data_IF_020567374235
#
_entry.id   IF_020567374235
#
_cell.length_a   1.000
_cell.length_b   1.000
_cell.length_c   1.000
_cell.angle_alpha   90.00
_cell.angle_beta   90.00
_cell.angle_gamma   90.00
#
_symmetry.space_group_name_H-M   'P 1'
#
loop_
_entity.id
_entity.type
_entity.pdbx_description
1 polymer ?
#
# COMPACT_ATOMS: atom_id res chain seq x y z
N UNK A 1 0.61 -15.14 40.89
CA UNK A 1 1.14 -14.05 39.93
C UNK A 1 2.34 -14.71 39.16
N UNK A 2 2.42 -15.17 38.19
CA UNK A 2 2.97 -16.04 36.89
C UNK A 2 3.26 -14.98 36.12
N UNK A 3 4.38 -13.78 35.55
CA UNK A 3 4.25 -12.93 35.13
C UNK A 3 4.76 -14.09 33.66
N UNK A 4 4.19 -14.09 32.53
CA UNK A 4 4.33 -14.51 31.30
C UNK A 4 4.95 -13.56 30.31
N UNK A 5 6.45 -13.80 30.36
CA UNK A 5 7.30 -13.72 29.42
C UNK A 5 7.02 -13.91 27.97
N UNK A 6 6.12 -12.85 27.09
CA UNK A 6 6.46 -13.67 26.32
C UNK A 6 7.79 -12.49 25.03
N UNK A 7 8.15 -13.76 24.83
CA UNK A 7 9.91 -13.63 23.75
C UNK A 7 9.51 -12.47 22.41
N UNK A 8 9.14 -11.21 22.49
CA UNK A 8 8.33 -11.02 21.13
C UNK A 8 9.66 -11.11 20.20
N UNK A 9 9.28 -11.62 19.28
CA UNK A 9 10.56 -11.36 17.90
C UNK A 9 10.26 -9.97 17.19
N UNK A 10 11.23 -9.32 16.37
CA UNK A 10 11.31 -8.18 15.92
C UNK A 10 10.19 -8.12 15.16
N UNK A 11 9.63 -8.67 14.33
CA UNK A 11 8.82 -8.74 13.59
C UNK A 11 7.25 -8.01 13.98
N UNK A 12 7.10 -8.07 15.29
CA UNK A 12 5.32 -7.84 16.15
C UNK A 12 5.43 -6.46 16.30
N UNK A 13 6.43 -5.97 16.62
CA UNK A 13 6.33 -4.16 16.75
C UNK A 13 5.83 -3.37 15.71
N UNK A 14 6.31 -3.71 14.57
CA UNK A 14 6.29 -3.17 13.36
C UNK A 14 4.60 -2.79 13.01
N UNK A 15 3.94 -4.15 13.59
CA UNK A 15 2.33 -3.95 12.89
C UNK A 15 1.64 -3.22 13.56
N UNK A 16 1.63 -3.15 15.08
CA UNK A 16 0.63 -1.81 15.60
C UNK A 16 0.39 -0.79 15.46
N UNK A 17 1.19 -0.17 14.49
CA UNK A 17 1.19 1.19 13.87
C UNK A 17 0.54 1.30 13.13
N UNK A 18 0.53 0.51 12.31
CA UNK A 18 -0.34 0.34 11.01
C UNK A 18 -1.74 0.27 11.45
N UNK A 19 -2.50 -0.08 12.73
CA UNK A 19 -3.72 0.37 13.21
C UNK A 19 -4.31 1.61 14.24
N UNK A 20 -2.82 2.38 14.56
CA UNK A 20 -3.05 3.43 15.09
C UNK A 20 -3.88 3.50 16.73
N UNK A 21 -3.64 2.55 17.22
CA UNK A 21 -4.04 1.94 18.99
C UNK A 21 -2.34 1.43 19.49
N UNK A 22 -2.73 1.88 20.00
CA UNK A 22 -1.13 2.05 21.32
C UNK A 22 -0.92 3.87 21.16
N UNK A 23 -1.36 4.57 22.37
CA UNK A 23 -1.17 5.53 22.82
C UNK A 23 -1.31 5.17 24.43
N UNK A 24 -0.20 4.39 24.98
CA UNK A 24 -0.07 4.29 26.40
C UNK A 24 0.49 6.06 26.91
N UNK A 25 -0.17 6.93 27.31
CA UNK A 25 0.63 8.20 27.72
C UNK A 25 0.68 8.13 28.76
N UNK A 26 2.36 8.30 29.10
CA UNK A 26 2.67 8.99 30.31
C UNK A 26 3.37 10.06 30.39
N UNK A 27 2.83 10.98 31.41
CA UNK A 27 3.03 12.61 30.90
C UNK A 27 4.53 13.32 31.13
N UNK A 28 5.62 12.59 30.95
CA UNK A 28 6.61 13.00 30.71
C UNK A 28 7.44 13.11 29.54
N UNK A 29 7.63 12.42 28.73
CA UNK A 29 8.12 12.28 27.60
C UNK A 29 7.71 12.94 25.94
N UNK A 30 6.70 13.67 26.18
CA UNK A 30 5.87 14.65 25.53
C UNK A 30 6.90 16.33 24.69
N UNK A 31 7.68 16.66 25.59
CA UNK A 31 8.84 17.83 25.42
C UNK A 31 9.40 17.54 24.11
N UNK A 32 9.87 16.17 24.32
CA UNK A 32 11.59 15.77 23.84
C UNK A 32 11.14 14.79 22.28
N UNK A 33 9.74 14.99 21.93
CA UNK A 33 9.31 14.00 20.88
C UNK A 33 8.88 15.50 19.75
N UNK A 34 8.27 16.62 20.46
CA UNK A 34 7.99 17.93 19.51
C UNK A 34 8.91 18.68 19.06
N UNK A 35 9.90 18.74 19.81
CA UNK A 35 10.80 19.13 19.17
C UNK A 35 11.68 18.69 18.32
N UNK A 36 12.15 17.58 18.20
CA UNK A 36 12.48 16.69 16.86
C UNK A 36 11.98 16.81 15.99
N UNK A 37 10.68 16.67 16.26
CA UNK A 37 9.41 17.14 15.25
C UNK A 37 9.60 18.23 14.27
N UNK A 38 9.70 19.46 15.18
CA UNK A 38 9.71 20.50 14.48
C UNK A 38 11.19 20.57 13.35
N UNK A 39 12.30 20.01 14.03
CA UNK A 39 13.70 20.41 13.59
C UNK A 39 13.52 19.27 12.19
N UNK A 40 13.22 18.44 12.49
CA UNK A 40 12.72 17.47 11.55
C UNK A 40 11.83 18.35 10.18
N UNK A 41 10.59 19.08 10.34
CA UNK A 41 9.90 19.55 9.12
C UNK A 41 10.93 20.65 9.09
N UNK A 42 11.65 21.66 9.67
CA UNK A 42 12.45 22.88 9.28
C UNK A 42 13.80 22.58 8.31
N UNK A 43 14.13 21.12 8.51
CA UNK A 43 14.87 19.91 7.72
C UNK A 43 14.55 19.67 6.51
N UNK A 44 13.63 19.78 6.16
CA UNK A 44 12.60 18.87 4.51
C UNK A 44 12.37 19.91 3.95
N UNK A 45 12.59 21.32 4.31
CA UNK A 45 12.30 22.71 3.85
C UNK A 45 13.39 23.24 2.68
N UNK A 46 14.67 22.72 3.02
CA UNK A 46 15.66 23.10 2.19
C UNK A 46 15.44 22.14 1.19
N UNK A 47 15.03 22.92 0.11
CA UNK A 47 14.56 23.02 -1.52
C UNK A 47 16.02 22.45 -1.72
N UNK A 48 16.61 20.94 -1.81
CA UNK A 48 17.40 20.29 -2.60
C UNK A 48 16.82 20.52 -4.34
N UNK A 49 17.65 21.77 -4.49
CA UNK A 49 17.39 21.78 -6.22
C UNK A 49 17.34 20.77 -6.55
N UNK A 50 16.51 19.87 -7.01
CA UNK A 50 16.44 18.81 -8.09
C UNK A 50 16.87 19.18 -9.47
N UNK A 51 18.20 18.49 -9.68
CA UNK A 51 18.71 18.46 -11.28
C UNK A 51 17.85 18.18 -12.19
N UNK A 52 17.32 18.85 -12.83
CA UNK A 52 16.14 18.34 -13.97
C UNK A 52 16.64 17.35 -14.62
N UNK A 53 15.75 16.41 -14.52
CA UNK A 53 16.20 14.93 -14.60
C UNK A 53 16.13 15.25 -16.26
N UNK A 54 17.45 15.10 -17.14
CA UNK A 54 17.86 14.98 -18.58
C UNK A 54 17.14 13.79 -19.17
N UNK A 55 16.21 13.67 -19.68
CA UNK A 55 15.34 12.66 -20.70
C UNK A 55 15.61 13.07 -22.28
N UNK A 56 15.97 11.84 -23.04
CA UNK A 56 16.24 12.07 -24.40
C UNK A 56 15.32 12.82 -24.74
N UNK A 57 15.41 13.35 -25.94
CA UNK A 57 14.92 14.18 -26.79
C UNK A 57 14.26 13.41 -27.84
N UNK A 58 13.18 13.95 -28.42
CA UNK A 58 12.61 13.44 -29.76
C UNK A 58 11.92 11.65 -29.69
N UNK A 59 11.55 11.50 -28.37
CA UNK A 59 11.18 10.36 -28.32
C UNK A 59 9.38 10.32 -28.50
N UNK A 60 9.14 9.13 -28.89
CA UNK A 60 7.55 9.12 -29.22
C UNK A 60 6.53 8.42 -27.66
N UNK A 61 5.30 8.60 -27.58
CA UNK A 61 5.03 8.36 -26.40
C UNK A 61 5.17 6.91 -26.01
N UNK A 62 5.23 5.88 -26.60
CA UNK A 62 5.70 4.53 -26.17
C UNK A 62 6.96 4.96 -25.63
N UNK A 63 7.81 5.13 -26.70
CA UNK A 63 9.35 5.65 -26.18
C UNK A 63 9.34 5.82 -24.93
N UNK A 64 8.68 6.91 -24.63
CA UNK A 64 9.28 7.44 -23.58
C UNK A 64 8.65 6.71 -21.47
N UNK A 65 7.28 5.66 -22.47
CA UNK A 65 6.66 4.71 -21.36
C UNK A 65 8.00 3.85 -20.92
N UNK A 66 8.00 2.83 -22.20
CA UNK A 66 9.35 2.25 -22.39
C UNK A 66 10.58 2.43 -21.63
N UNK A 67 11.02 3.56 -21.46
CA UNK A 67 11.76 4.24 -20.82
C UNK A 67 11.57 4.96 -19.26
N UNK A 68 10.99 5.18 -19.21
CA UNK A 68 10.41 4.83 -17.48
C UNK A 68 10.40 3.76 -17.28
N UNK A 69 9.48 2.42 -17.69
CA UNK A 69 9.58 1.33 -17.20
C UNK A 69 11.24 0.52 -16.55
N UNK A 70 12.19 1.04 -18.10
CA UNK A 70 13.59 1.07 -17.63
C UNK A 70 14.33 1.71 -16.28
N UNK A 71 13.26 3.11 -16.22
CA UNK A 71 14.23 3.80 -15.15
C UNK A 71 13.69 2.97 -13.69
N UNK A 72 12.90 2.67 -13.75
CA UNK A 72 12.28 1.76 -12.52
C UNK A 72 13.60 0.52 -12.36
N UNK A 73 13.74 0.00 -13.32
CA UNK A 73 14.55 -1.51 -13.36
C UNK A 73 15.45 -1.24 -12.38
N UNK A 74 16.16 0.15 -12.72
CA UNK A 74 17.29 0.97 -12.50
C UNK A 74 17.49 1.92 -11.09
N UNK A 75 16.25 1.34 -10.78
CA UNK A 75 15.88 2.34 -9.38
C UNK A 75 15.79 3.50 -9.13
N UNK A 76 15.53 4.10 -10.15
CA UNK A 76 15.56 5.57 -10.75
C UNK A 76 13.88 6.01 -10.93
N UNK A 77 13.08 6.20 -9.80
CA UNK A 77 11.87 7.02 -9.74
C UNK A 77 11.59 8.21 -10.81
N UNK A 78 12.56 9.12 -10.20
CA UNK A 78 12.37 10.51 -10.74
C UNK A 78 12.49 10.03 -11.95
N UNK A 79 13.07 9.42 -13.01
CA UNK A 79 13.44 9.24 -14.46
C UNK A 79 12.30 8.47 -14.98
N UNK A 80 11.45 7.75 -14.13
CA UNK A 80 10.29 6.72 -14.64
C UNK A 80 9.45 8.16 -14.57
N UNK A 81 8.86 8.53 -13.47
CA UNK A 81 7.80 9.43 -13.32
C UNK A 81 8.15 10.79 -14.52
N UNK A 82 9.12 11.45 -14.43
CA UNK A 82 9.30 12.19 -15.68
C UNK A 82 8.68 11.64 -17.27
N UNK A 83 9.34 10.67 -17.54
CA UNK A 83 9.18 9.79 -18.83
C UNK A 83 7.70 9.84 -19.06
N UNK A 84 6.95 8.97 -17.66
CA UNK A 84 5.37 8.58 -17.76
C UNK A 84 4.81 9.78 -17.98
N UNK A 85 5.14 11.05 -17.41
CA UNK A 85 4.67 12.90 -17.69
C UNK A 85 4.62 13.01 -19.17
N UNK A 86 6.10 12.86 -19.86
CA UNK A 86 6.53 13.05 -21.27
C UNK A 86 5.27 11.86 -22.04
N UNK A 87 5.08 10.86 -21.68
CA UNK A 87 4.51 10.02 -22.53
C UNK A 87 2.73 10.61 -22.44
N UNK A 88 2.29 10.58 -21.18
CA UNK A 88 0.96 11.18 -21.49
C UNK A 88 1.04 12.88 -21.71
N UNK A 89 1.69 13.39 -22.08
CA UNK A 89 1.69 14.84 -22.64
C UNK A 89 1.37 14.30 -24.25
N UNK A 90 2.18 13.56 -24.69
CA UNK A 90 2.44 13.25 -26.30
C UNK A 90 1.22 12.08 -26.46
N UNK A 91 0.76 11.50 -25.28
CA UNK A 91 -0.68 10.81 -25.94
C UNK A 91 -1.09 10.74 -24.43
N UNK A 92 -2.60 11.46 -24.66
CA UNK A 92 -3.18 11.62 -22.96
C UNK A 92 -4.44 10.70 -22.94
N UNK A 93 -4.23 9.83 -24.05
CA UNK A 93 -4.81 8.35 -24.05
C UNK A 93 -4.11 6.75 -23.66
N UNK A 94 -2.91 7.17 -23.29
CA UNK A 94 -2.10 6.35 -22.71
C UNK A 94 -2.43 6.10 -21.54
N UNK A 95 -3.21 5.15 -20.73
CA UNK A 95 -4.23 4.70 -19.75
C UNK A 95 -3.00 4.19 -18.90
N UNK A 96 -2.43 2.66 -19.58
CA UNK A 96 -1.18 2.68 -19.11
C UNK A 96 -0.03 3.31 -17.89
N UNK A 97 0.25 4.62 -19.04
CA UNK A 97 1.07 5.55 -18.03
C UNK A 97 0.73 6.10 -17.12
N UNK A 98 -0.48 5.89 -17.23
CA UNK A 98 -1.03 7.13 -15.51
C UNK A 98 -1.62 5.84 -14.50
N UNK A 99 -1.49 4.59 -14.61
CA UNK A 99 -1.16 3.46 -14.21
C UNK A 99 0.37 3.45 -13.28
N UNK A 100 0.93 3.32 -14.42
CA UNK A 100 2.43 3.39 -14.02
C UNK A 100 2.97 4.40 -13.12
N UNK A 101 2.48 5.44 -13.55
CA UNK A 101 2.64 6.85 -12.68
C UNK A 101 1.85 7.38 -11.80
N UNK A 102 1.05 7.04 -11.49
CA UNK A 102 0.38 6.46 -10.08
C UNK A 102 0.81 5.71 -8.95
N UNK A 103 1.41 4.64 -9.29
CA UNK A 103 2.22 3.84 -8.62
C UNK A 103 3.39 4.51 -8.28
N UNK A 104 4.00 4.89 -8.91
CA UNK A 104 5.56 5.64 -8.39
C UNK A 104 5.25 6.11 -7.75
N UNK A 105 4.06 7.78 -7.86
CA UNK A 105 3.98 8.46 -6.71
C UNK A 105 3.53 7.66 -5.29
N UNK A 106 2.77 6.85 -5.64
CA UNK A 106 2.47 6.13 -4.18
C UNK A 106 3.49 5.07 -3.35
N UNK A 107 4.15 4.86 -4.72
CA UNK A 107 5.05 3.96 -4.25
C UNK A 107 6.60 5.20 -3.45
N UNK A 108 6.51 6.76 -3.88
CA UNK A 108 7.57 7.58 -3.14
C UNK A 108 6.43 8.01 -2.06
N UNK A 109 5.52 7.60 -1.42
CA UNK A 109 4.74 8.48 -0.29
C UNK A 109 3.77 10.16 -1.24
N UNK A 110 3.82 10.22 -2.39
CA UNK A 110 3.47 10.98 -3.09
C UNK A 110 2.16 11.14 -3.08
N UNK A 111 1.12 10.46 -1.80
CA UNK A 111 -0.17 10.35 -1.98
C UNK A 111 -1.20 11.08 -2.37
N UNK A 112 -1.20 12.57 -2.34
CA UNK A 112 -1.89 13.30 -3.17
C UNK A 112 -1.58 13.73 -4.63
N UNK A 113 -0.50 13.34 -5.09
CA UNK A 113 -0.12 12.92 -6.86
C UNK A 113 -0.77 11.63 -7.17
N UNK A 114 -0.31 10.74 -6.60
CA UNK A 114 -1.28 9.60 -6.87
C UNK A 114 -2.89 9.57 -7.21
N UNK A 115 -3.36 10.17 -6.12
CA UNK A 115 -5.07 10.85 -6.34
C UNK A 115 -5.16 11.44 -7.58
N UNK A 116 -4.10 12.36 -8.13
CA UNK A 116 -4.65 13.22 -8.61
C UNK A 116 -4.14 12.48 -10.49
N UNK A 117 -3.30 11.03 -10.42
CA UNK A 117 -3.31 10.53 -11.62
C UNK A 117 -3.92 9.83 -11.37
N UNK A 118 -4.84 8.80 -10.55
CA UNK A 118 -5.89 7.87 -10.91
C UNK A 118 -7.20 8.24 -11.10
N UNK A 119 -7.50 10.01 -10.69
CA UNK A 119 -8.51 10.68 -10.94
C UNK A 119 -8.19 10.80 -13.14
N UNK A 120 -7.35 11.30 -13.31
CA UNK A 120 -7.52 11.58 -14.49
C UNK A 120 -7.74 10.41 -14.96
N UNK A 121 -6.68 8.93 -15.21
CA UNK A 121 -7.17 7.72 -15.57
C UNK A 121 -8.78 7.42 -15.11
N UNK A 122 -9.01 7.81 -14.07
CA UNK A 122 -10.81 7.13 -14.13
C UNK A 122 -11.56 7.96 -15.20
N UNK A 123 -11.12 9.52 -15.38
CA UNK A 123 -12.37 10.03 -16.41
C UNK A 123 -11.85 9.31 -18.27
N UNK A 124 -10.87 8.60 -18.13
CA UNK A 124 -10.41 7.82 -19.30
C UNK A 124 -11.24 6.16 -19.12
N UNK A 125 -11.44 5.71 -18.42
CA UNK A 125 -11.84 4.55 -18.01
C UNK A 125 -12.45 4.34 -17.03
N UNK A 126 -13.58 5.18 -16.67
CA UNK A 126 -14.48 5.24 -15.89
C UNK A 126 -15.24 3.61 -15.20
N UNK A 127 -15.20 2.68 -15.70
CA UNK A 127 -15.66 1.36 -15.50
C UNK A 127 -14.25 0.38 -14.96
N UNK A 128 -12.89 0.80 -14.94
CA UNK A 128 -12.08 -0.63 -14.55
C UNK A 128 -12.14 -0.07 -12.73
N UNK A 129 -12.58 -1.62 -12.01
CA UNK A 129 -12.09 -1.79 -10.77
C UNK A 129 -10.83 -1.67 -10.37
N UNK A 130 -9.72 -1.92 -10.79
CA UNK A 130 -8.57 -1.75 -10.71
C UNK A 130 -8.27 -0.08 -10.30
N UNK A 131 -8.90 1.25 -10.93
CA UNK A 131 -8.07 2.59 -10.70
C UNK A 131 -8.80 2.55 -9.58
N UNK A 132 -10.48 2.38 -9.06
CA UNK A 132 -11.30 2.52 -7.85
C UNK A 132 -10.44 1.66 -6.48
N UNK A 133 -10.16 0.89 -6.75
CA UNK A 133 -9.29 0.31 -6.07
C UNK A 133 -7.81 1.13 -5.68
N UNK A 134 -7.44 1.77 -6.37
CA UNK A 134 -5.99 2.28 -6.17
C UNK A 134 -6.35 3.87 -5.47
N UNK A 135 -7.45 4.11 -6.30
CA UNK A 135 -8.35 5.10 -5.23
C UNK A 135 -7.93 5.25 -4.19
N UNK A 136 -8.89 4.04 -3.70
CA UNK A 136 -9.18 3.22 -2.20
C UNK A 136 -8.18 3.45 -1.41
N UNK A 137 -7.24 2.88 -2.11
CA UNK A 137 -5.67 2.60 -1.34
C UNK A 137 -5.29 3.85 -0.82
N UNK A 138 -5.14 5.15 -2.07
CA UNK A 138 -4.16 6.23 -1.71
C UNK A 138 -4.86 6.86 -0.71
N UNK A 139 -6.44 7.06 -0.47
CA UNK A 139 -7.66 7.66 0.23
C UNK A 139 -7.09 7.02 1.62
N UNK A 140 -7.17 6.15 1.88
CA UNK A 140 -6.95 5.63 3.10
C UNK A 140 -5.16 5.99 3.86
N UNK A 141 -4.27 6.01 3.02
CA UNK A 141 -3.27 6.27 3.31
C UNK A 141 -2.96 7.98 3.24
N UNK A 142 -3.89 8.91 2.63
CA UNK A 142 -4.15 10.04 3.54
C UNK A 142 -5.00 10.22 4.27
N UNK A 143 -5.46 8.96 5.13
CA UNK A 143 -6.38 8.86 6.72
C UNK A 143 -7.68 9.85 6.12
N UNK A 144 -8.11 9.58 4.61
CA UNK A 144 -9.85 10.06 4.27
C UNK A 144 -10.33 8.49 4.37
N UNK A 145 -10.58 8.14 4.88
CA UNK A 145 -11.18 6.70 5.28
C UNK A 145 -12.96 6.58 4.77
N UNK A 146 -13.80 7.63 5.24
CA UNK A 146 -14.98 7.69 3.98
C UNK A 146 -14.46 7.30 2.90
N UNK A 147 -13.80 8.53 2.22
CA UNK A 147 -13.81 8.40 0.57
C UNK A 147 -12.73 7.30 0.59
N UNK A 148 -12.29 6.25 1.46
CA UNK A 148 -11.35 4.86 0.53
C UNK A 148 -12.64 3.98 0.77
N UNK A 149 -13.89 3.99 1.65
CA UNK A 149 -14.38 3.30 1.31
C UNK A 149 -15.32 2.95 0.57
N UNK A 150 -15.93 4.51 -0.09
CA UNK A 150 -16.39 5.04 -1.13
C UNK A 150 -15.94 4.16 -2.34
N UNK A 151 -14.86 4.31 -2.35
CA UNK A 151 -13.96 4.19 -3.65
C UNK A 151 -13.96 2.64 -3.94
N UNK A 152 -13.34 1.69 -2.47
CA UNK A 152 -13.09 0.31 -2.30
C UNK A 152 -14.54 -0.27 -2.84
N UNK A 153 -15.66 0.22 -2.27
CA UNK A 153 -16.65 -0.23 -2.86
C UNK A 153 -17.29 -0.36 -3.73
N UNK A 154 -17.06 0.65 -4.59
CA UNK A 154 -17.17 0.69 -6.23
C UNK A 154 -16.17 -0.22 -6.88
N UNK A 155 -15.09 -0.02 -6.39
CA UNK A 155 -14.07 -0.85 -6.93
C UNK A 155 -15.27 -2.95 -6.91
N UNK A 156 -15.60 -3.00 -5.89
CA UNK A 156 -16.39 -4.29 -5.42
C UNK A 156 -17.08 -4.45 -6.09
N UNK A 157 -18.29 -3.25 -6.55
CA UNK A 157 -19.38 -3.38 -7.03
C UNK A 157 -19.52 -3.56 -8.99
N UNK A 158 -17.85 -3.10 -9.63
CA UNK A 158 -17.69 -3.54 -10.47
C UNK A 158 -17.21 -4.85 -10.43
N UNK A 159 -16.20 -5.45 -9.95
CA UNK A 159 -15.81 -6.79 -9.47
C UNK A 159 -15.81 -7.24 -8.07
N UNK A 160 -16.94 -7.98 -8.25
CA UNK A 160 -17.36 -8.48 -6.70
C UNK A 160 -15.92 -9.58 -6.56
N UNK A 161 -15.61 -10.00 -6.53
CA UNK A 161 -14.35 -11.05 -6.39
C UNK A 161 -13.05 -10.55 -6.61
N UNK A 162 -12.68 -9.97 -6.25
CA UNK A 162 -11.77 -9.02 -5.88
C UNK A 162 -11.11 -9.22 -4.29
N UNK A 163 -10.60 -10.04 -4.19
CA UNK A 163 -10.10 -9.96 -2.71
C UNK A 163 -9.02 -9.51 -2.15
N UNK A 164 -7.99 -8.96 -3.07
CA UNK A 164 -7.72 -7.81 -2.37
C UNK A 164 -8.43 -6.22 -2.12
N UNK A 165 -9.29 -6.03 -3.00
CA UNK A 165 -10.23 -4.86 -2.66
C UNK A 165 -10.77 -4.88 -1.21
N UNK A 166 -11.89 -6.43 -0.81
CA UNK A 166 -12.34 -6.62 0.53
C UNK A 166 -11.15 -6.47 1.33
N UNK A 167 -10.06 -7.10 1.46
CA UNK A 167 -9.09 -7.12 2.28
C UNK A 167 -8.52 -5.35 2.42
N UNK A 168 -8.57 -4.34 1.66
CA UNK A 168 -7.68 -2.80 1.92
C UNK A 168 -9.49 -2.33 2.36
N UNK A 169 -10.58 -3.09 2.06
CA UNK A 169 -12.04 -2.64 2.72
C UNK A 169 -11.71 -2.90 4.47
N UNK A 170 -11.33 -4.08 4.63
CA UNK A 170 -11.16 -4.07 6.18
C UNK A 170 -10.18 -3.74 6.87
N UNK A 171 -9.07 -3.41 6.37
CA UNK A 171 -7.99 -2.51 6.59
C UNK A 171 -8.36 -0.98 6.96
N UNK A 172 -9.23 -0.32 5.92
CA UNK A 172 -9.91 0.95 6.75
C UNK A 172 -10.97 0.84 7.22
N UNK A 173 -12.04 -0.20 7.15
CA UNK A 173 -12.40 -0.22 8.86
C UNK A 173 -12.02 -0.64 9.90
N UNK A 174 -10.82 -1.13 10.35
CA UNK A 174 -10.16 -1.50 10.97
C UNK A 174 -9.70 0.20 11.60
N UNK A 175 -9.26 0.54 10.68
CA UNK A 175 -8.91 2.70 11.05
C UNK A 175 -9.88 3.04 11.46
N UNK A 176 -10.95 3.19 10.77
CA UNK A 176 -12.25 3.54 11.60
C UNK A 176 -12.45 3.00 13.05
N UNK A 177 -12.03 1.95 13.57
CA UNK A 177 -12.68 1.14 14.60
C UNK A 177 -13.80 0.59 14.60
N UNK A 178 -13.98 0.55 12.98
CA UNK A 178 -15.06 -0.60 12.81
C UNK A 178 -14.93 -1.84 12.48
N UNK A 179 -14.68 -2.98 13.77
CA UNK A 179 -13.76 -4.01 14.15
C UNK A 179 -14.52 -4.96 13.47
N UNK A 180 -16.06 -5.50 13.88
CA UNK A 180 -16.82 -6.05 13.30
C UNK A 180 -17.04 -6.44 11.55
N UNK A 181 -16.96 -4.63 11.07
CA UNK A 181 -16.78 -4.63 9.34
C UNK A 181 -15.30 -5.28 8.95
N UNK A 182 -14.81 -4.61 9.72
CA UNK A 182 -13.26 -5.35 8.76
C UNK A 182 -12.93 -6.49 9.31
N UNK A 183 -13.48 -7.39 10.10
CA UNK A 183 -13.76 -8.84 10.73
C UNK A 183 -14.45 -9.81 9.10
N UNK A 184 -15.42 -9.15 9.12
CA UNK A 184 -16.21 -9.52 7.65
C UNK A 184 -15.80 -9.17 6.52
N UNK A 185 -14.82 -8.01 6.51
CA UNK A 185 -14.33 -7.65 5.23
C UNK A 185 -13.05 -8.46 4.96
N UNK A 186 -12.14 -8.83 5.45
CA UNK A 186 -11.05 -9.56 5.65
C UNK A 186 -11.76 -10.85 5.70
N UNK A 187 -12.69 -11.85 6.13
CA UNK A 187 -13.06 -12.89 5.83
C UNK A 187 -14.02 -13.17 4.02
N UNK A 188 -14.48 -12.28 3.90
CA UNK A 188 -14.39 -12.34 2.63
C UNK A 188 -13.53 -12.42 1.65
N UNK A 189 -12.73 -11.50 1.87
CA UNK A 189 -11.05 -11.64 1.15
C UNK A 189 -10.44 -13.29 1.34
N UNK A 190 -10.24 -13.35 1.88
CA UNK A 190 -10.21 -15.16 2.12
C UNK A 190 -10.99 -16.46 1.96
N UNK A 191 -12.35 -16.09 2.02
CA UNK A 191 -13.23 -16.46 0.95
C UNK A 191 -13.08 -16.68 -0.47
N UNK A 192 -12.69 -15.77 -1.04
CA UNK A 192 -12.23 -15.79 -2.33
C UNK A 192 -10.93 -15.90 -2.68
N UNK A 193 -9.59 -15.84 -2.27
CA UNK A 193 -8.19 -16.37 -1.87
C UNK A 193 -8.26 -16.45 -0.68
N UNK A 194 -7.94 -18.15 -0.46
CA UNK A 194 -7.85 -18.27 1.48
C UNK A 194 -6.13 -18.32 1.25
N UNK A 195 -5.09 -18.35 -0.18
CA UNK A 195 -3.82 -18.03 0.52
C UNK A 195 -3.58 -16.61 0.88
N UNK A 196 -4.44 -15.33 0.86
CA UNK A 196 -4.05 -14.24 0.82
C UNK A 196 -3.79 -13.96 2.35
N UNK A 197 -2.01 -14.24 2.62
CA UNK A 197 -1.28 -14.51 3.65
C UNK A 197 -1.95 -12.62 4.81
N UNK A 198 -1.53 -11.62 3.69
CA UNK A 198 -1.96 -10.31 4.58
C UNK A 198 -3.38 -10.48 4.60
N UNK A 199 -4.39 -11.07 4.50
CA UNK A 199 -6.00 -10.91 4.71
C UNK A 199 -5.38 -11.59 5.85
N UNK A 200 -4.80 -13.30 6.06
CA UNK A 200 -4.86 -13.71 7.84
C UNK A 200 -3.75 -12.82 8.66
N UNK A 201 -3.37 -12.09 8.19
CA UNK A 201 -2.35 -11.12 8.92
C UNK A 201 -3.55 -9.89 10.01
N UNK A 202 -3.96 -9.24 8.97
CA UNK A 202 -4.90 -7.93 9.25
C UNK A 202 -6.08 -8.81 9.89
N UNK A 203 -6.58 -9.95 9.44
CA UNK A 203 -7.28 -10.33 10.67
C UNK A 203 -7.09 -10.89 12.01
N UNK A 204 -6.08 -11.59 12.03
CA UNK A 204 -5.58 -11.47 13.33
C UNK A 204 -5.37 -10.44 14.35
N UNK A 205 -4.62 -9.22 13.30
CA UNK A 205 -4.67 -7.97 14.38
C UNK A 205 -5.73 -7.45 14.73
N UNK A 206 -7.27 -7.82 13.68
CA UNK A 206 -8.07 -7.03 14.36
C UNK A 206 -9.07 -7.93 15.36
N UNK A 207 -8.28 -9.66 15.07
CA UNK A 207 -9.06 -10.34 16.41
C UNK A 207 -8.51 -10.25 17.65
N UNK A 208 -6.95 -9.57 17.93
CA UNK A 208 -6.49 -8.67 18.63
C UNK A 208 -7.19 -7.73 19.42
N UNK A 209 -7.25 -6.77 18.67
CA UNK A 209 -7.79 -5.57 19.06
C UNK A 209 -9.42 -5.48 19.12
N UNK A 210 -9.95 -6.81 18.99
CA UNK A 210 -11.45 -7.56 19.57
C UNK A 210 -11.03 -8.36 21.32
N UNK A 211 -9.92 -8.50 21.64
CA UNK A 211 -9.68 -9.36 22.56
C UNK A 211 -9.88 -11.15 22.56
N UNK A 212 -10.01 -11.42 21.16
CA UNK A 212 -10.02 -12.57 20.50
C UNK A 212 -8.65 -13.32 20.19
N UNK A 213 -7.87 -13.67 21.56
CA UNK A 213 -6.57 -13.98 21.28
C UNK A 213 -6.37 -15.47 20.33
N UNK A 214 -7.51 -16.29 20.65
CA UNK A 214 -7.40 -17.71 20.03
C UNK A 214 -7.55 -17.33 18.61
N UNK A 215 -8.54 -16.96 18.36
CA UNK A 215 -8.78 -16.70 16.97
C UNK A 215 -7.51 -15.97 16.25
N UNK A 216 -7.04 -15.11 16.65
CA UNK A 216 -5.97 -13.99 16.06
C UNK A 216 -4.71 -14.83 16.06
N UNK A 217 -4.21 -16.10 16.89
CA UNK A 217 -3.12 -16.62 16.89
C UNK A 217 -3.47 -18.20 15.64
N UNK A 218 -5.22 -18.08 15.79
CA UNK A 218 -5.11 -19.38 14.45
C UNK A 218 -4.85 -18.58 13.08
N UNK A 219 -4.90 -17.42 13.08
CA UNK A 219 -5.14 -16.59 11.89
C UNK A 219 -3.78 -16.24 11.72
N UNK A 220 -2.64 -15.87 12.55
CA UNK A 220 -1.31 -15.62 12.35
C UNK A 220 -0.69 -17.18 11.99
N UNK A 221 -0.93 -17.88 12.56
CA UNK A 221 -0.26 -19.39 12.16
C UNK A 221 -0.79 -19.49 11.08
N UNK A 222 -1.79 -19.50 10.49
CA UNK A 222 -2.07 -19.76 8.78
C UNK A 222 -1.18 -18.57 8.08
N UNK A 223 -1.04 -17.05 8.24
CA UNK A 223 0.18 -16.47 7.84
C UNK A 223 1.78 -17.12 7.84
N UNK A 224 2.32 -17.47 8.68
CA UNK A 224 3.12 -17.67 9.07
C UNK A 224 3.09 -19.36 7.69
N UNK A 225 2.24 -19.76 7.56
CA UNK A 225 1.87 -21.22 6.44
C UNK A 225 2.52 -20.53 5.07
N UNK A 226 1.87 -19.60 5.08
CA UNK A 226 1.90 -18.81 3.60
C UNK A 226 2.89 -18.31 3.26
N UNK A 227 3.98 -17.35 4.20
CA UNK A 227 4.85 -17.17 3.85
C UNK A 227 6.19 -17.77 4.56
N UNK A 228 6.06 -18.77 4.52
CA UNK A 228 7.21 -19.86 4.91
C UNK A 228 6.89 -21.20 3.29
N UNK A 229 6.04 -20.57 3.02
CA UNK A 229 5.56 -21.29 1.24
C UNK A 229 5.86 -20.58 0.34
N UNK A 230 6.38 -19.25 0.50
CA UNK A 230 6.66 -18.71 -0.43
C UNK A 230 8.38 -18.46 0.11
N UNK A 231 9.16 -18.57 0.46
CA UNK A 231 10.43 -18.73 0.77
C UNK A 231 10.85 -20.00 0.29
N UNK A 232 9.98 -21.11 -0.44
CA UNK A 232 10.33 -22.22 -0.20
C UNK A 232 10.28 -22.61 -2.37
N UNK A 233 10.14 -21.50 -3.11
CA UNK A 233 10.26 -21.53 -4.32
C UNK A 233 10.73 -21.43 -4.74
N UNK A 234 11.40 -22.40 -5.77
CA UNK A 234 13.56 -22.39 -5.65
C UNK A 234 13.42 -21.78 -6.82
N UNK A 235 14.43 -20.83 -6.47
CA UNK A 235 14.92 -20.11 -7.19
C UNK A 235 15.48 -20.77 -8.12
N UNK A 236 15.25 -20.12 -9.62
CA UNK A 236 15.12 -20.74 -10.77
C UNK A 236 16.94 -21.15 -11.10
N UNK A 237 17.35 -22.76 -11.36
CA UNK A 237 18.11 -22.80 -12.47
C UNK A 237 19.32 -22.64 -12.37
N UNK A 238 20.33 -24.18 -11.53
CA UNK A 238 21.58 -24.51 -12.25
C UNK A 238 21.57 -23.95 -13.23
N UNK A 239 22.59 -23.44 -13.65
CA UNK A 239 22.87 -23.75 -15.13
C UNK A 239 23.73 -25.35 -15.27
N UNK A 240 22.77 -26.15 -16.50
CA UNK A 240 23.02 -27.15 -17.03
C UNK A 240 25.09 -27.44 -17.04
N UNK A 241 25.16 -27.55 -16.41
CA UNK A 241 26.99 -27.98 -17.58
C UNK A 241 26.94 -29.05 -18.27
N UNK A 242 27.07 -28.87 -19.82
CA UNK A 242 27.90 -29.81 -20.38
C UNK A 242 27.97 -28.97 -21.72
#
# INVERSE_FOLDING_TARGET
MKRLYIATSIGGMLFLSLCGCGKNETPEGVNAVNKAGEEAEVAGEQAVKKEAVKLPEKLTAKEYYTYGLEGIKKGGFDVAIAAWEKAIALDPGMFVAYEKLGKAYYTQGRFDKAGEIYRKELKLNPNDPMIYFSLGVVYRMNEQYEDAVVMQRKALSLNPKLASAHNELGLTYCKQKRLDEAVAAHKEALALDPKLGTAHNYLGVVYLLKGMSAEAEAEFNEFKKYEAGKNLSPQHGAPSAH
#
